data_IF_938352863842
#
_entry.id   IF_938352863842
#
_cell.length_a   1.000
_cell.length_b   1.000
_cell.length_c   1.000
_cell.angle_alpha   90.00
_cell.angle_beta   90.00
_cell.angle_gamma   90.00
#
_symmetry.space_group_name_H-M   'P 1'
#
loop_
_entity.id
_entity.type
_entity.pdbx_description
1 polymer ?
#
# COMPACT_ATOMS: atom_id res chain seq x y z
N UNK A 1 46.68 31.85 8.10
CA UNK A 1 45.57 31.90 8.23
C UNK A 1 44.87 31.91 6.54
N UNK A 2 44.10 30.62 6.58
CA UNK A 2 43.85 30.18 4.97
C UNK A 2 42.37 30.89 5.04
N UNK A 3 41.70 31.83 4.48
CA UNK A 3 40.48 31.85 4.30
C UNK A 3 39.71 30.73 3.27
N UNK A 4 38.42 31.00 3.81
CA UNK A 4 37.42 29.79 2.98
C UNK A 4 37.17 30.38 2.01
N UNK A 5 37.28 29.81 0.44
CA UNK A 5 37.09 30.15 -0.65
C UNK A 5 35.01 30.43 -0.62
N UNK A 6 35.29 31.06 -1.19
CA UNK A 6 33.45 31.86 -1.12
C UNK A 6 33.29 30.75 -2.44
N UNK A 7 32.59 29.79 -2.41
CA UNK A 7 31.78 29.18 -3.69
C UNK A 7 30.79 29.95 -4.73
N UNK A 8 31.03 30.19 -6.04
CA UNK A 8 30.24 30.75 -6.30
C UNK A 8 28.72 30.11 -6.62
N UNK A 9 27.98 31.36 -6.59
CA UNK A 9 26.54 31.10 -6.92
C UNK A 9 25.63 30.01 -7.80
N UNK A 10 26.68 30.14 -9.21
CA UNK A 10 26.43 29.30 -10.36
C UNK A 10 26.82 27.42 -9.81
N UNK A 11 28.27 27.69 -8.70
CA UNK A 11 27.83 25.66 -8.61
C UNK A 11 26.89 25.24 -7.36
N UNK A 12 26.78 26.57 -6.62
CA UNK A 12 25.59 26.17 -5.30
C UNK A 12 24.26 25.68 -5.68
N UNK A 13 24.01 26.70 -7.44
CA UNK A 13 22.73 26.12 -7.97
C UNK A 13 22.84 24.70 -8.81
N UNK A 14 24.02 24.60 -8.98
CA UNK A 14 24.29 22.96 -9.53
C UNK A 14 24.54 21.92 -9.08
N UNK A 15 25.07 22.26 -7.67
CA UNK A 15 25.05 21.13 -6.30
C UNK A 15 23.43 20.88 -6.06
N UNK A 16 22.09 22.04 -6.09
CA UNK A 16 20.92 21.81 -5.27
C UNK A 16 20.54 21.07 -6.32
N UNK A 17 20.54 21.38 -7.97
CA UNK A 17 20.03 20.43 -8.86
C UNK A 17 20.21 19.16 -9.15
N UNK A 18 21.49 19.17 -8.90
CA UNK A 18 22.43 17.87 -8.60
C UNK A 18 21.76 17.11 -7.44
N UNK A 19 21.33 17.29 -6.17
CA UNK A 19 21.21 17.02 -4.95
C UNK A 19 19.18 16.83 -5.20
N UNK A 20 18.51 17.75 -5.95
CA UNK A 20 16.87 17.71 -6.26
C UNK A 20 17.24 16.18 -7.32
N UNK A 21 17.89 16.34 -8.23
CA UNK A 21 17.53 15.48 -9.04
C UNK A 21 18.10 13.71 -9.01
N UNK A 22 19.45 14.02 -7.68
CA UNK A 22 19.48 12.43 -7.48
C UNK A 22 18.41 12.25 -5.74
N UNK A 23 17.74 13.15 -5.83
CA UNK A 23 16.23 12.94 -4.72
C UNK A 23 15.12 12.17 -5.38
N UNK A 24 14.88 12.97 -6.47
CA UNK A 24 13.55 12.53 -7.25
C UNK A 24 14.23 11.02 -7.76
N UNK A 25 15.29 10.77 -8.77
CA UNK A 25 15.77 9.56 -9.08
C UNK A 25 15.78 8.22 -7.45
N UNK A 26 16.00 8.66 -6.57
CA UNK A 26 16.03 7.70 -5.40
C UNK A 26 14.59 7.43 -5.21
N UNK A 27 13.66 8.77 -4.72
CA UNK A 27 12.25 8.31 -4.74
C UNK A 27 11.92 7.37 -6.21
N UNK A 28 11.75 7.62 -7.35
CA UNK A 28 11.46 7.24 -8.67
C UNK A 28 11.95 5.99 -8.37
N UNK A 29 12.65 5.21 -7.91
CA UNK A 29 13.95 3.86 -7.76
C UNK A 29 12.62 3.42 -6.61
N UNK A 30 12.23 3.99 -5.65
CA UNK A 30 11.60 2.86 -4.62
C UNK A 30 10.23 3.08 -4.91
N UNK A 31 9.61 4.17 -5.57
CA UNK A 31 8.19 3.91 -6.14
C UNK A 31 8.16 3.04 -7.11
N UNK A 32 8.75 2.46 -7.60
CA UNK A 32 9.30 1.46 -8.84
C UNK A 32 9.23 0.61 -8.32
N UNK A 33 9.75 0.26 -7.44
CA UNK A 33 10.69 -0.98 -6.60
C UNK A 33 9.23 -1.88 -6.19
N UNK A 34 9.45 -3.50 -6.62
CA UNK A 34 8.76 -4.58 -6.50
C UNK A 34 8.48 -4.43 -4.92
N UNK A 35 7.20 -5.04 -4.55
CA UNK A 35 6.50 -5.01 -3.10
C UNK A 35 8.02 -5.89 -2.26
N UNK A 36 8.56 -7.00 -2.72
CA UNK A 36 8.97 -7.54 -2.07
C UNK A 36 10.77 -6.76 -1.34
N UNK A 37 11.43 -6.00 -2.56
CA UNK A 37 12.20 -4.98 -2.34
C UNK A 37 11.93 -3.79 -1.54
N UNK A 38 10.49 -3.57 -1.35
CA UNK A 38 10.35 -2.62 -0.27
C UNK A 38 10.28 -3.01 1.06
N UNK A 39 9.51 -3.98 1.11
CA UNK A 39 9.07 -4.62 2.58
C UNK A 39 10.73 -5.15 2.61
N UNK A 40 11.77 -5.77 2.19
CA UNK A 40 13.13 -5.75 2.27
C UNK A 40 14.11 -4.70 3.02
N UNK A 41 13.55 -3.65 2.49
CA UNK A 41 14.06 -2.23 2.89
C UNK A 41 13.09 -1.71 4.38
N UNK A 42 12.11 -2.26 4.25
CA UNK A 42 11.30 -1.68 5.93
C UNK A 42 12.21 -2.42 7.07
N UNK A 43 12.32 -3.65 6.58
CA UNK A 43 12.76 -4.91 7.75
C UNK A 43 14.40 -4.38 7.90
N UNK A 44 15.55 -4.38 6.83
CA UNK A 44 16.62 -3.49 7.15
C UNK A 44 16.20 -2.15 8.03
N UNK A 45 15.69 -1.10 7.90
CA UNK A 45 15.42 0.11 8.37
C UNK A 45 14.98 0.00 9.47
N UNK A 46 14.08 -0.93 9.67
CA UNK A 46 13.44 -1.02 11.66
C UNK A 46 14.79 -1.76 12.12
N UNK A 47 15.29 -2.51 11.45
CA UNK A 47 16.49 -3.07 11.98
C UNK A 47 17.75 -2.92 12.66
N UNK A 48 17.88 -1.59 11.75
CA UNK A 48 19.15 -0.62 12.27
C UNK A 48 19.36 -0.14 13.35
N UNK A 49 20.53 -0.52 14.29
CA UNK A 49 20.70 0.38 15.51
C UNK A 49 20.23 2.14 15.96
N UNK A 50 20.89 2.45 14.72
CA UNK A 50 19.97 3.94 15.07
C UNK A 50 18.73 4.31 14.93
N UNK A 51 18.08 3.33 13.87
CA UNK A 51 16.94 3.35 13.62
C UNK A 51 15.91 3.57 15.20
N UNK A 52 16.23 1.80 15.72
CA UNK A 52 16.27 1.52 17.01
C UNK A 52 15.97 2.99 18.12
N UNK A 53 17.36 3.28 18.10
CA UNK A 53 17.65 4.11 18.85
C UNK A 53 16.69 5.59 18.67
N UNK A 54 16.34 6.11 17.54
CA UNK A 54 15.59 7.14 17.01
C UNK A 54 13.91 7.17 17.87
N UNK A 55 13.65 5.70 17.48
CA UNK A 55 12.37 5.27 17.85
C UNK A 55 12.25 4.94 19.97
N UNK A 56 13.37 4.81 19.98
CA UNK A 56 13.44 4.76 21.88
C UNK A 56 12.47 5.64 22.30
N UNK A 57 11.55 5.02 22.93
CA UNK A 57 11.24 6.48 24.29
C UNK A 57 12.71 6.56 25.09
N UNK A 58 13.46 8.08 25.41
CA UNK A 58 13.88 8.05 26.48
C UNK A 58 13.19 8.72 27.84
N UNK A 59 12.85 8.47 28.83
CA UNK A 59 12.87 9.35 29.83
C UNK A 59 12.62 10.34 29.82
N UNK A 60 11.58 11.60 30.03
CA UNK A 60 11.89 13.06 29.55
C UNK A 60 11.64 13.53 28.15
N UNK A 61 12.23 12.27 27.29
CA UNK A 61 12.40 13.26 25.59
C UNK A 61 11.52 12.13 24.70
N UNK A 62 10.56 13.10 24.09
CA UNK A 62 9.69 12.09 23.49
C UNK A 62 10.61 11.37 21.74
N UNK A 63 9.87 10.21 21.44
CA UNK A 63 10.91 9.56 20.12
C UNK A 63 11.06 10.87 18.99
N UNK A 64 12.03 10.42 18.27
CA UNK A 64 12.54 11.02 17.49
C UNK A 64 11.65 10.57 16.26
N UNK A 65 11.66 9.37 15.53
CA UNK A 65 10.39 8.33 14.84
C UNK A 65 9.51 8.24 16.16
N UNK A 66 8.44 8.04 15.57
CA UNK A 66 7.48 7.68 16.00
C UNK A 66 6.68 7.09 14.94
N UNK A 67 5.67 6.14 15.04
CA UNK A 67 4.63 5.34 13.76
C UNK A 67 3.52 7.02 13.82
N UNK A 68 2.05 7.23 12.66
CA UNK A 68 1.45 7.77 12.71
C UNK A 68 0.46 6.67 12.20
N UNK A 69 -0.53 6.36 12.60
CA UNK A 69 -1.45 5.52 11.37
C UNK A 69 -2.26 6.26 10.80
N UNK A 70 -2.77 5.62 9.66
CA UNK A 70 -3.10 6.32 8.77
C UNK A 70 -4.84 5.73 8.74
N UNK A 71 -5.40 7.08 8.67
CA UNK A 71 -6.87 6.55 8.80
C UNK A 71 -7.54 5.97 7.42
N UNK A 72 -8.00 5.19 8.23
CA UNK A 72 -8.91 3.89 7.24
C UNK A 72 -7.68 3.16 7.06
N UNK A 73 -6.77 2.92 7.28
CA UNK A 73 -5.46 1.56 7.10
C UNK A 73 -5.52 0.48 8.15
N UNK A 74 -7.05 -0.42 7.91
CA UNK A 74 -7.46 -1.63 8.44
C UNK A 74 -6.22 -2.72 7.89
N UNK A 75 -5.93 -3.66 8.56
CA UNK A 75 -5.54 -4.66 8.41
C UNK A 75 -5.91 -5.78 7.89
N UNK A 76 -6.02 -6.40 6.97
CA UNK A 76 -7.07 -7.66 6.84
C UNK A 76 -6.50 -8.82 7.46
N UNK A 77 -6.77 -8.81 8.86
CA UNK A 77 -6.40 -10.33 9.40
C UNK A 77 -7.29 -11.45 8.61
N UNK A 78 -8.56 -11.11 9.27
CA UNK A 78 -9.17 -12.49 8.87
C UNK A 78 -9.48 -12.86 7.19
N UNK A 79 -9.34 -11.86 6.66
CA UNK A 79 -9.19 -12.04 5.08
C UNK A 79 -7.73 -13.07 4.82
N UNK A 80 -7.15 -12.60 4.96
CA UNK A 80 -5.61 -13.27 5.15
C UNK A 80 -5.33 -14.49 6.26
N UNK A 81 -5.67 -14.75 7.06
CA UNK A 81 -6.00 -16.04 7.62
C UNK A 81 -6.61 -17.45 6.71
N UNK A 82 -7.61 -16.91 5.60
CA UNK A 82 -8.22 -18.14 5.50
C UNK A 82 -7.97 -17.97 4.00
N UNK A 83 -6.80 -17.50 3.46
CA UNK A 83 -6.17 -17.51 1.85
C UNK A 83 -5.26 -18.86 2.09
N UNK A 84 -5.63 -19.96 0.97
CA UNK A 84 -4.67 -21.11 0.82
C UNK A 84 -4.05 -21.41 0.73
N UNK A 85 -3.06 -20.11 0.30
CA UNK A 85 -1.86 -19.91 -0.51
C UNK A 85 -1.05 -19.05 0.87
N UNK A 86 -1.85 -18.58 1.54
CA UNK A 86 -0.70 -17.62 2.51
C UNK A 86 -0.75 -19.10 4.13
N UNK A 87 -1.92 -19.92 4.04
CA UNK A 87 -1.97 -21.31 4.77
C UNK A 87 -0.40 -21.95 4.15
N UNK A 88 -0.61 -22.09 2.87
CA UNK A 88 0.46 -23.11 2.69
C UNK A 88 2.17 -22.35 2.33
N UNK A 89 2.41 -21.53 2.12
CA UNK A 89 3.35 -20.89 2.28
C UNK A 89 4.40 -20.40 3.75
N UNK A 90 3.18 -20.45 4.89
CA UNK A 90 3.41 -20.73 6.45
C UNK A 90 4.22 -22.30 6.45
N UNK A 91 3.42 -23.02 6.02
CA UNK A 91 3.39 -24.52 6.06
C UNK A 91 5.01 -25.13 5.47
N UNK A 92 5.22 -24.01 4.41
CA UNK A 92 6.69 -24.68 4.18
C UNK A 92 8.02 -24.31 3.93
N UNK A 93 8.12 -22.97 4.50
CA UNK A 93 9.76 -22.80 5.15
C UNK A 93 10.46 -21.79 5.87
N UNK A 94 9.13 -21.32 6.92
CA UNK A 94 9.76 -20.46 7.48
C UNK A 94 8.50 -20.37 9.32
N UNK A 95 7.86 -21.45 9.40
CA UNK A 95 7.84 -21.91 10.52
C UNK A 95 8.27 -23.07 11.09
N UNK A 96 9.07 -23.18 12.44
CA UNK A 96 9.08 -24.33 13.29
C UNK A 96 7.99 -25.39 13.14
N UNK A 97 8.01 -26.53 13.15
CA UNK A 97 6.92 -27.53 13.43
C UNK A 97 5.70 -27.21 14.83
N UNK A 98 6.48 -26.18 15.56
CA UNK A 98 6.08 -25.78 16.83
C UNK A 98 4.47 -24.80 16.16
N UNK A 99 5.14 -23.65 15.38
CA UNK A 99 3.93 -22.19 15.35
C UNK A 99 3.11 -22.99 14.27
N UNK A 100 3.53 -23.75 13.47
CA UNK A 100 2.27 -24.54 12.91
C UNK A 100 1.41 -25.03 13.38
N UNK A 101 1.53 -25.73 14.09
CA UNK A 101 0.99 -26.41 15.61
C UNK A 101 0.13 -26.00 16.46
N UNK A 102 0.54 -24.49 16.98
CA UNK A 102 0.08 -23.99 17.60
C UNK A 102 -1.13 -22.75 16.66
N UNK A 103 -1.11 -22.71 15.39
CA UNK A 103 -1.45 -21.90 14.55
C UNK A 103 -2.89 -21.71 15.14
N UNK A 104 -3.89 -22.54 14.91
CA UNK A 104 -5.10 -22.56 15.56
C UNK A 104 -5.58 -21.92 16.90
N UNK A 105 -4.78 -22.27 18.29
CA UNK A 105 -5.02 -21.34 19.12
C UNK A 105 -4.34 -20.14 19.25
N UNK A 106 -3.40 -19.84 18.29
CA UNK A 106 -3.41 -18.28 18.38
C UNK A 106 -4.30 -17.59 17.46
N UNK A 107 -4.59 -18.20 16.24
CA UNK A 107 -5.92 -17.50 15.66
C UNK A 107 -6.89 -17.20 16.60
N UNK A 108 -7.59 -18.25 17.40
CA UNK A 108 -8.27 -17.97 18.44
C UNK A 108 -8.22 -17.01 19.33
N UNK A 109 -6.74 -17.42 19.85
CA UNK A 109 -6.42 -16.06 20.82
C UNK A 109 -6.44 -14.82 19.85
N UNK A 110 -5.86 -14.50 18.91
CA UNK A 110 -6.39 -13.34 18.02
C UNK A 110 -7.62 -12.91 17.98
N UNK A 111 -8.67 -13.67 17.53
CA UNK A 111 -9.96 -13.21 17.51
C UNK A 111 -10.68 -12.99 19.05
N UNK A 112 -10.14 -13.41 19.87
CA UNK A 112 -10.52 -13.08 21.14
C UNK A 112 -10.19 -12.06 21.37
N UNK A 113 -9.13 -11.42 21.48
CA UNK A 113 -8.52 -9.86 21.47
C UNK A 113 -9.25 -9.09 20.82
N UNK A 114 -9.76 -9.70 19.37
CA UNK A 114 -10.19 -8.33 18.45
C UNK A 114 -9.60 -7.55 17.92
N UNK A 115 -9.81 -7.19 16.38
CA UNK A 115 -9.27 -6.61 15.32
C UNK A 115 -8.35 -5.38 16.00
N UNK A 116 -9.10 -4.43 16.84
CA UNK A 116 -8.86 -3.14 17.29
C UNK A 116 -7.50 -3.57 18.23
N UNK A 117 -7.43 -4.31 18.88
CA UNK A 117 -6.69 -4.76 20.27
C UNK A 117 -5.64 -5.49 19.42
N UNK A 118 -5.75 -5.87 18.46
CA UNK A 118 -4.57 -6.83 17.93
C UNK A 118 -4.17 -5.93 16.72
N UNK A 119 -4.58 -5.17 16.27
CA UNK A 119 -3.91 -3.83 15.36
C UNK A 119 -3.33 -3.05 16.30
N UNK A 120 -3.77 -2.70 17.53
CA UNK A 120 -2.97 -1.90 18.79
C UNK A 120 -1.91 -2.14 19.53
N UNK A 121 -1.72 -3.70 19.91
CA UNK A 121 -0.56 -4.12 20.79
C UNK A 121 0.12 -5.15 19.86
N UNK A 122 -0.39 -5.22 18.68
CA UNK A 122 0.62 -6.15 17.75
C UNK A 122 0.76 -5.65 16.79
N UNK A 123 0.32 -4.58 16.15
CA UNK A 123 0.86 -3.72 14.61
C UNK A 123 0.99 -2.21 15.11
N UNK A 124 0.63 -2.01 16.46
CA UNK A 124 0.53 -0.45 16.59
C UNK A 124 2.28 0.09 16.79
N UNK A 125 2.00 1.64 17.07
CA UNK A 125 3.12 1.97 17.37
C UNK A 125 4.01 2.14 18.52
N UNK A 126 3.40 2.00 19.55
CA UNK A 126 4.37 1.14 20.71
C UNK A 126 5.16 0.40 20.90
N UNK A 127 5.92 -0.39 21.34
CA UNK A 127 6.35 -1.24 21.31
C UNK A 127 5.95 -1.60 22.93
N UNK A 128 4.41 -1.81 22.81
CA UNK A 128 4.00 -1.90 23.94
C UNK A 128 4.69 -2.98 25.21
N UNK A 129 5.47 -2.69 26.28
CA UNK A 129 5.63 -3.55 27.44
C UNK A 129 4.83 -4.72 27.24
N UNK A 130 5.47 -5.91 26.92
CA UNK A 130 4.69 -7.72 27.24
C UNK A 130 3.65 -7.44 28.31
N UNK A 131 4.16 -6.44 29.71
CA UNK A 131 3.35 -6.46 30.66
C UNK A 131 2.07 -5.58 30.69
N UNK A 132 2.23 -4.31 29.92
CA UNK A 132 1.04 -3.78 29.90
C UNK A 132 0.21 -4.68 28.67
N UNK A 133 0.47 -5.20 27.86
CA UNK A 133 -0.09 -5.83 26.70
C UNK A 133 -0.88 -7.52 27.94
N UNK A 134 -0.51 -7.50 28.45
CA UNK A 134 -0.56 -9.13 29.28
C UNK A 134 -1.86 -8.57 30.24
N UNK A 135 -1.76 -7.21 30.84
CA UNK A 135 -2.54 -6.36 31.42
C UNK A 135 -3.82 -5.69 31.13
N UNK A 136 -3.67 -5.49 29.66
CA UNK A 136 -5.00 -4.99 28.94
C UNK A 136 -5.89 -5.80 28.33
N UNK A 137 -5.50 -6.32 28.03
CA UNK A 137 -5.43 -8.15 27.08
C UNK A 137 -6.19 -9.14 27.74
N UNK A 138 -5.49 -9.40 28.86
CA UNK A 138 -6.01 -10.88 30.02
C UNK A 138 -5.13 -11.51 29.39
N UNK A 139 -3.43 -11.73 28.29
CA UNK A 139 -2.71 -12.59 28.21
C UNK A 139 -1.91 -12.60 28.75
N UNK A 140 -0.99 -13.84 28.71
CA UNK A 140 0.19 -14.35 29.23
C UNK A 140 1.27 -13.56 28.74
N UNK A 141 2.44 -13.87 29.27
CA UNK A 141 4.02 -13.13 28.45
C UNK A 141 4.12 -14.32 27.72
N UNK A 142 3.76 -15.48 27.66
CA UNK A 142 3.99 -16.43 26.94
C UNK A 142 3.18 -16.40 25.52
N UNK A 143 1.94 -16.15 25.63
CA UNK A 143 1.07 -16.05 24.88
C UNK A 143 1.60 -14.72 23.68
N UNK A 144 1.45 -13.39 24.50
CA UNK A 144 2.30 -12.33 24.16
C UNK A 144 2.95 -12.74 23.30
N UNK A 145 4.40 -12.97 23.14
CA UNK A 145 5.31 -14.03 23.01
C UNK A 145 4.62 -14.81 21.63
N UNK A 146 4.38 -16.01 21.41
CA UNK A 146 3.67 -16.50 20.54
C UNK A 146 3.15 -15.56 19.41
N UNK A 147 2.00 -14.60 19.78
CA UNK A 147 1.49 -13.78 18.61
C UNK A 147 2.75 -12.99 18.16
N UNK A 148 3.40 -12.61 18.93
CA UNK A 148 4.48 -11.82 18.06
C UNK A 148 5.44 -12.89 16.73
N UNK A 149 5.64 -14.07 17.17
CA UNK A 149 6.50 -14.32 16.88
C UNK A 149 5.62 -15.14 15.84
N UNK A 150 4.34 -15.21 15.98
CA UNK A 150 3.20 -15.37 14.92
C UNK A 150 3.32 -14.15 13.88
N UNK A 151 3.42 -13.11 13.97
CA UNK A 151 2.93 -12.07 13.52
C UNK A 151 3.98 -11.67 12.20
N UNK A 152 5.28 -12.15 13.20
CA UNK A 152 6.92 -11.99 12.78
C UNK A 152 6.84 -12.99 11.43
N UNK A 153 6.82 -14.24 11.39
CA UNK A 153 6.66 -15.40 10.72
C UNK A 153 5.46 -15.35 9.47
N UNK A 154 4.25 -14.92 10.12
CA UNK A 154 3.35 -14.08 9.18
C UNK A 154 3.49 -13.16 7.87
N UNK A 155 4.64 -12.27 8.70
CA UNK A 155 5.25 -11.17 7.93
C UNK A 155 6.14 -11.64 7.02
N UNK A 156 6.86 -12.49 7.33
CA UNK A 156 8.05 -13.12 6.18
C UNK A 156 7.39 -14.28 5.11
N UNK A 157 6.24 -14.43 5.72
CA UNK A 157 5.50 -15.73 4.58
C UNK A 157 4.72 -14.89 3.49
N UNK A 158 4.03 -13.62 4.08
CA UNK A 158 3.90 -12.79 3.06
C UNK A 158 4.60 -12.24 1.92
N UNK A 159 5.68 -12.48 2.43
CA UNK A 159 7.17 -11.74 1.39
C UNK A 159 7.41 -12.83 0.14
N UNK A 160 6.69 -13.66 0.71
CA UNK A 160 7.68 -15.25 -0.63
C UNK A 160 6.41 -15.91 -0.94
N UNK A 161 5.16 -15.07 -0.70
CA UNK A 161 3.89 -15.56 -1.37
C UNK A 161 4.05 -15.70 -3.36
N UNK A 162 4.15 -16.37 -4.08
CA UNK A 162 4.31 -16.67 -5.54
C UNK A 162 3.41 -15.46 -6.01
N UNK A 163 3.86 -14.49 -6.90
CA UNK A 163 3.45 -13.53 -7.40
C UNK A 163 2.32 -14.03 -8.31
N UNK A 164 1.17 -14.13 -8.59
CA UNK A 164 -0.18 -14.04 -9.00
C UNK A 164 -0.15 -13.86 -10.43
N UNK A 165 -0.14 -14.77 -11.49
CA UNK A 165 -0.15 -14.18 -12.77
C UNK A 165 -1.45 -14.17 -13.48
N UNK A 166 -1.92 -13.05 -13.91
CA UNK A 166 -2.61 -13.23 -15.11
C UNK A 166 -2.44 -14.33 -16.16
N UNK A 167 -3.93 -14.45 -16.72
CA UNK A 167 -3.85 -15.40 -18.17
C UNK A 167 -3.10 -14.91 -19.58
N UNK A 168 -2.29 -13.60 -19.24
CA UNK A 168 -1.36 -12.87 -19.98
C UNK A 168 -0.01 -13.02 -19.03
N UNK A 169 0.43 -13.75 -18.53
CA UNK A 169 1.54 -14.44 -17.82
C UNK A 169 2.39 -12.94 -16.85
N UNK A 170 1.43 -12.05 -16.70
CA UNK A 170 2.03 -10.59 -15.83
C UNK A 170 2.28 -10.79 -14.65
N UNK A 171 2.86 -11.23 -13.79
CA UNK A 171 3.21 -11.04 -12.28
C UNK A 171 2.32 -10.03 -11.18
N UNK A 172 1.64 -10.08 -10.47
CA UNK A 172 1.07 -9.47 -9.70
C UNK A 172 1.06 -9.60 -7.95
N UNK A 173 1.17 -8.46 -7.13
CA UNK A 173 0.65 -8.69 -5.70
C UNK A 173 0.04 -7.77 -5.08
N UNK A 174 -1.02 -8.65 -4.54
CA UNK A 174 -2.41 -8.71 -3.69
C UNK A 174 -1.74 -7.28 -2.48
N UNK A 175 -2.51 -6.15 -2.51
CA UNK A 175 -1.82 -5.28 -2.02
C UNK A 175 -2.79 -4.81 -0.85
N UNK A 176 -3.96 -5.00 -1.09
CA UNK A 176 -5.66 -4.28 -0.14
C UNK A 176 -6.22 -5.56 -0.83
N UNK A 177 -7.35 -5.74 0.43
CA UNK A 177 -9.00 -5.91 -0.09
C UNK A 177 -9.93 -4.87 0.12
N UNK A 178 -10.66 -4.79 -0.59
CA UNK A 178 -12.12 -3.60 -0.82
C UNK A 178 -13.31 -4.93 -0.20
N UNK A 179 -14.04 -4.10 1.29
CA UNK A 179 -14.84 -4.41 2.07
C UNK A 179 -16.16 -3.29 1.83
N UNK A 180 -16.78 -3.84 2.60
CA UNK A 180 -18.56 -2.99 2.74
C UNK A 180 -18.66 -2.65 4.18
N UNK A 181 -19.03 -1.44 4.41
CA UNK A 181 -19.29 -1.71 5.97
C UNK A 181 -20.91 -1.74 5.49
N UNK A 182 -21.51 -2.11 6.90
CA UNK A 182 -22.75 -2.37 7.13
C UNK A 182 -23.76 -1.07 6.84
N UNK A 183 -23.13 0.12 6.70
CA UNK A 183 -23.39 1.35 6.05
C UNK A 183 -23.52 1.97 4.29
N UNK A 184 -23.07 0.66 3.65
CA UNK A 184 -22.34 0.61 1.89
C UNK A 184 -21.14 1.54 2.16
N UNK A 185 -20.43 1.99 2.86
CA UNK A 185 -19.33 2.48 2.38
C UNK A 185 -17.91 1.43 2.20
N UNK A 186 -17.09 1.59 1.37
CA UNK A 186 -16.15 1.07 0.90
C UNK A 186 -15.00 1.45 1.70
N UNK A 187 -14.11 0.12 2.26
CA UNK A 187 -13.51 0.58 3.21
C UNK A 187 -12.17 -0.41 2.54
N UNK A 188 -10.58 -0.21 2.87
CA UNK A 188 -9.75 -0.69 2.71
C UNK A 188 -8.72 -1.58 3.35
N UNK A 189 -8.87 -2.95 3.54
CA UNK A 189 -8.11 -3.57 4.26
C UNK A 189 -6.40 -3.88 3.95
N UNK A 190 -5.49 -3.43 4.14
CA UNK A 190 -4.20 -3.87 3.67
C UNK A 190 -3.87 -5.54 3.74
N UNK A 191 -3.31 -5.72 2.57
CA UNK A 191 -2.73 -7.50 2.23
C UNK A 191 -1.65 -7.52 3.39
N UNK A 192 -0.71 -6.38 3.82
CA UNK A 192 0.54 -6.48 4.56
C UNK A 192 0.36 -5.62 5.42
N UNK A 193 0.91 -6.03 6.74
CA UNK A 193 0.60 -5.37 7.79
C UNK A 193 1.40 -4.16 8.04
N UNK A 194 2.68 -4.21 7.08
CA UNK A 194 3.51 -2.88 7.14
C UNK A 194 2.96 -1.34 6.87
N UNK A 195 2.22 -1.85 5.91
CA UNK A 195 0.92 -0.76 4.99
C UNK A 195 -0.12 -0.62 6.49
N UNK A 196 -0.55 -0.92 7.50
CA UNK A 196 -1.56 -1.03 8.73
C UNK A 196 -0.93 -0.67 9.36
N UNK A 197 0.19 -0.12 9.49
CA UNK A 197 1.58 0.13 10.83
C UNK A 197 1.29 1.38 10.03
N UNK A 198 1.05 1.86 9.22
CA UNK A 198 1.04 3.11 9.32
C UNK A 198 2.26 3.86 8.89
N UNK A 199 2.20 5.62 8.94
CA UNK A 199 3.46 5.91 8.71
C UNK A 199 4.35 6.28 9.88
N UNK A 200 5.82 6.76 9.58
CA UNK A 200 6.76 7.20 10.62
C UNK A 200 6.53 8.92 10.06
N UNK A 201 6.71 9.60 11.71
CA UNK A 201 6.18 10.67 11.76
C UNK A 201 8.31 11.30 12.59
N UNK A 202 8.54 12.02 11.86
CA UNK A 202 10.05 12.65 12.37
C UNK A 202 10.26 13.74 12.73
N UNK A 203 9.79 13.60 14.30
CA UNK A 203 10.24 15.15 15.38
C UNK A 203 11.29 16.17 15.16
N UNK A 204 11.08 17.12 14.16
CA UNK A 204 12.28 17.50 14.19
C UNK A 204 12.95 18.11 15.51
N UNK A 205 12.35 18.80 16.64
CA UNK A 205 12.64 19.10 17.95
C UNK A 205 13.14 18.45 18.84
N UNK A 206 13.10 16.91 18.54
CA UNK A 206 13.60 16.03 19.39
C UNK A 206 14.63 15.17 18.72
N UNK A 207 14.62 15.46 17.35
CA UNK A 207 16.27 15.11 16.39
C UNK A 207 17.26 16.17 16.89
N UNK A 208 17.14 17.60 17.16
CA UNK A 208 18.18 18.31 17.21
C UNK A 208 18.62 18.35 18.95
N UNK A 209 17.61 18.01 19.72
CA UNK A 209 17.61 17.65 20.97
C UNK A 209 18.79 16.40 20.98
N UNK A 210 18.46 15.68 20.40
CA UNK A 210 19.57 14.32 20.45
C UNK A 210 20.41 14.83 20.10
N UNK A 211 21.05 15.61 18.77
CA UNK A 211 22.02 15.50 18.49
C UNK A 211 22.75 16.21 19.06
N UNK A 212 22.64 17.21 20.17
CA UNK A 212 22.50 18.08 20.59
C UNK A 212 23.16 17.72 22.37
N UNK A 213 22.58 16.52 22.54
CA UNK A 213 23.02 15.76 23.82
C UNK A 213 24.15 14.80 24.19
N UNK A 214 24.77 14.75 22.92
CA UNK A 214 26.30 13.67 22.34
C UNK A 214 25.85 12.22 22.79
N UNK A 215 24.28 11.94 22.82
CA UNK A 215 24.21 10.38 22.66
C UNK A 215 24.60 9.62 21.61
N UNK A 216 24.66 10.51 20.54
CA UNK A 216 25.06 9.88 19.07
C UNK A 216 26.53 10.22 18.69
N UNK A 217 26.92 8.82 18.94
CA UNK A 217 28.48 8.73 17.86
C UNK A 217 28.64 9.36 16.58
N UNK A 218 30.04 9.78 16.49
CA UNK A 218 30.32 10.42 15.25
C UNK A 218 29.83 9.80 14.08
N UNK A 219 30.13 8.25 14.21
CA UNK A 219 29.74 7.79 12.79
C UNK A 219 27.94 7.58 12.64
N UNK A 220 27.19 7.12 14.03
CA UNK A 220 25.69 7.43 13.76
C UNK A 220 25.29 9.03 13.46
N UNK A 221 26.52 9.92 13.52
CA UNK A 221 25.75 11.52 13.05
C UNK A 221 25.86 11.85 11.87
N UNK A 222 27.20 10.65 10.82
CA UNK A 222 27.22 11.21 9.56
C UNK A 222 26.06 10.10 8.77
N UNK A 223 25.52 9.10 9.35
CA UNK A 223 24.27 7.91 8.29
C UNK A 223 23.09 9.15 9.15
N UNK A 224 22.96 9.64 10.05
CA UNK A 224 21.71 9.91 10.65
C UNK A 224 20.87 10.72 9.40
N UNK A 225 21.22 11.58 8.56
CA UNK A 225 20.67 11.99 7.18
C UNK A 225 20.24 11.56 6.07
N UNK A 226 20.96 10.58 6.44
CA UNK A 226 20.68 9.20 5.43
C UNK A 226 19.96 8.64 5.42
N UNK A 227 19.21 8.27 6.98
CA UNK A 227 18.45 7.42 7.56
C UNK A 227 17.09 7.99 7.79
N UNK A 228 17.42 9.14 8.25
CA UNK A 228 16.01 10.18 7.89
C UNK A 228 15.66 10.53 6.72
N UNK A 229 15.97 10.50 5.65
CA UNK A 229 15.73 10.66 4.41
C UNK A 229 14.98 9.15 3.49
N UNK A 230 16.02 7.79 4.30
CA UNK A 230 15.13 7.04 4.22
C UNK A 230 13.70 6.64 4.40
N UNK A 231 13.71 7.18 5.63
CA UNK A 231 12.16 7.54 6.10
C UNK A 231 11.14 8.01 5.41
N UNK A 232 11.56 9.65 5.06
CA UNK A 232 10.88 10.30 4.10
C UNK A 232 10.23 9.69 2.67
N UNK A 233 11.26 8.57 2.12
CA UNK A 233 10.91 8.18 0.69
C UNK A 233 10.07 7.02 1.22
N UNK A 234 10.27 6.25 2.42
CA UNK A 234 9.49 5.22 2.93
C UNK A 234 7.86 5.79 2.78
N UNK A 235 7.72 6.42 3.53
CA UNK A 235 6.83 7.46 3.87
C UNK A 235 5.67 8.02 2.25
N UNK A 236 6.61 8.41 1.64
CA UNK A 236 5.96 8.98 0.41
C UNK A 236 5.76 8.20 -0.38
N UNK A 237 5.75 6.58 -0.48
CA UNK A 237 5.31 5.52 -1.05
C UNK A 237 4.27 4.93 -0.36
N UNK A 238 4.39 4.90 1.14
CA UNK A 238 2.76 4.56 1.33
C UNK A 238 2.39 5.43 1.21
N UNK A 239 2.26 6.65 1.79
CA UNK A 239 1.06 8.06 1.44
C UNK A 239 0.81 7.78 0.08
N UNK A 240 1.57 7.87 -0.92
CA UNK A 240 1.20 7.75 -2.68
C UNK A 240 0.45 6.71 -2.84
N UNK A 241 0.67 5.90 -2.33
CA UNK A 241 -0.19 4.37 -2.34
C UNK A 241 -1.44 4.39 -2.03
N UNK A 242 -1.78 4.55 -0.76
CA UNK A 242 -3.12 5.24 0.20
C UNK A 242 -3.98 6.14 -0.98
N UNK A 243 -2.90 7.40 -1.08
CA UNK A 243 -3.78 8.22 -1.85
C UNK A 243 -4.30 7.63 -3.17
N UNK A 244 -3.45 6.88 -3.92
CA UNK A 244 -4.25 6.20 -5.80
C UNK A 244 -5.02 5.04 -5.02
N UNK A 245 -5.29 4.24 -3.78
CA UNK A 245 -6.15 3.30 -3.85
C UNK A 245 -7.21 3.90 -3.15
N UNK A 246 -7.57 5.39 -2.32
CA UNK A 246 -8.86 5.57 -2.22
C UNK A 246 -9.24 6.62 -2.81
N UNK A 247 -8.63 7.51 -4.11
CA UNK A 247 -9.08 7.57 -5.13
C UNK A 247 -9.84 6.72 -6.30
N UNK A 248 -9.21 5.67 -6.25
CA UNK A 248 -9.93 4.41 -7.04
C UNK A 248 -10.95 3.61 -6.48
N UNK A 249 -10.70 3.73 -5.23
CA UNK A 249 -12.42 3.49 -4.88
C UNK A 249 -13.29 4.61 -4.70
N UNK A 250 -13.04 5.63 -4.71
CA UNK A 250 -13.98 6.79 -4.63
C UNK A 250 -14.14 7.02 -6.37
N UNK A 251 -13.50 6.96 -6.83
CA UNK A 251 -13.89 7.44 -8.68
C UNK A 251 -14.69 6.00 -9.32
N UNK A 252 -14.38 4.21 -8.81
CA UNK A 252 -14.87 3.53 -9.59
C UNK A 252 -15.89 2.92 -8.32
N UNK A 253 -16.01 3.45 -7.41
CA UNK A 253 -17.52 3.16 -6.32
C UNK A 253 -18.67 2.50 -6.69
N UNK A 254 -19.59 2.71 -7.70
CA UNK A 254 -19.93 1.92 -9.20
C UNK A 254 -19.55 0.30 -9.24
N UNK A 255 -18.31 0.45 -9.69
CA UNK A 255 -17.95 -0.88 -9.63
C UNK A 255 -17.59 -2.13 -8.53
N UNK A 256 -17.38 -1.20 -7.53
CA UNK A 256 -16.83 -2.18 -6.39
C UNK A 256 -18.71 -2.53 -5.61
N UNK A 257 -19.77 -1.84 -6.23
CA UNK A 257 -20.92 -1.78 -6.24
C UNK A 257 -21.86 -3.02 -7.08
N UNK A 258 -21.10 -3.66 -7.97
CA UNK A 258 -21.33 -4.40 -8.77
C UNK A 258 -21.70 -3.67 -10.05
N UNK A 259 -21.97 -2.69 -9.91
CA UNK A 259 -21.35 -1.72 -11.72
C UNK A 259 -20.44 -1.98 -12.63
N UNK A 260 -20.58 -1.09 -13.64
CA UNK A 260 -19.35 -1.30 -14.59
C UNK A 260 -18.26 -0.39 -14.22
N UNK A 261 -17.00 -0.39 -14.30
CA UNK A 261 -15.98 0.52 -14.32
C UNK A 261 -16.41 1.56 -15.40
N UNK A 262 -15.71 2.93 -14.72
CA UNK A 262 -16.04 4.11 -15.56
C UNK A 262 -14.66 4.43 -16.12
N UNK A 263 -14.71 5.18 -17.42
CA UNK A 263 -13.74 5.56 -18.12
C UNK A 263 -12.77 6.79 -16.80
N UNK A 264 -11.35 6.54 -17.17
CA UNK A 264 -10.52 6.82 -16.42
C UNK A 264 -9.24 6.86 -16.33
N UNK A 265 -8.94 8.45 -17.13
CA UNK A 265 -7.12 8.62 -17.29
C UNK A 265 -6.43 8.74 -16.31
N UNK A 266 -5.19 7.44 -16.83
CA UNK A 266 -4.07 8.04 -15.29
C UNK A 266 -3.74 9.18 -15.17
N UNK A 267 -3.59 9.71 -16.34
CA UNK A 267 -3.21 11.58 -16.33
C UNK A 267 -3.97 12.29 -15.64
N UNK A 268 -5.55 12.36 -15.62
CA UNK A 268 -6.45 13.19 -14.84
C UNK A 268 -6.56 12.83 -13.89
N UNK A 269 -6.43 11.18 -13.32
CA UNK A 269 -6.68 11.12 -11.80
C UNK A 269 -5.51 11.42 -11.21
N UNK A 270 -4.14 11.24 -11.81
CA UNK A 270 -2.89 11.92 -11.14
C UNK A 270 -3.23 13.30 -10.49
N UNK A 271 -3.59 14.19 -11.61
CA UNK A 271 -3.78 15.81 -11.47
C UNK A 271 -4.70 15.85 -10.37
N UNK A 272 -5.99 15.05 -10.12
CA UNK A 272 -6.49 15.25 -9.12
C UNK A 272 -6.40 14.93 -7.67
N UNK A 273 -5.21 13.55 -7.73
CA UNK A 273 -4.37 13.39 -6.25
C UNK A 273 -3.13 14.55 -6.27
N UNK A 274 -3.08 15.89 -6.76
CA UNK A 274 -1.74 16.45 -7.13
C UNK A 274 -0.32 15.67 -6.74
N UNK A 275 -0.62 14.29 -8.15
CA UNK A 275 0.58 13.25 -8.22
C UNK A 275 1.08 13.84 -9.40
N UNK A 276 2.12 13.46 -9.61
CA UNK A 276 3.02 13.20 -11.18
C UNK A 276 2.27 11.57 -12.06
N UNK A 277 1.42 12.16 -13.39
CA UNK A 277 1.67 10.71 -13.96
C UNK A 277 2.27 9.79 -13.30
N UNK A 278 3.56 9.52 -14.01
CA UNK A 278 4.79 8.76 -13.33
C UNK A 278 4.85 8.38 -12.28
N UNK A 279 3.87 8.86 -11.48
CA UNK A 279 4.00 8.82 -9.82
C UNK A 279 2.90 7.39 -9.89
N UNK A 280 1.61 7.83 -10.17
CA UNK A 280 0.35 7.34 -9.90
C UNK A 280 0.95 5.71 -11.05
N UNK A 281 1.24 5.64 -12.30
CA UNK A 281 1.98 4.52 -12.87
C UNK A 281 2.41 3.54 -12.36
N UNK A 282 3.86 4.08 -11.59
CA UNK A 282 4.41 3.55 -10.41
C UNK A 282 4.36 2.56 -9.61
N UNK A 283 3.46 3.18 -8.52
CA UNK A 283 2.42 2.92 -7.51
C UNK A 283 1.43 1.59 -7.99
N UNK A 284 0.92 1.97 -9.20
CA UNK A 284 -0.13 0.84 -9.75
C UNK A 284 0.72 -0.49 -9.97
N UNK A 285 1.58 -0.66 -10.63
CA UNK A 285 2.48 -1.16 -11.24
C UNK A 285 2.62 -2.63 -10.51
N UNK A 286 2.48 -3.42 -11.15
CA UNK A 286 2.26 -4.93 -10.25
C UNK A 286 1.80 -5.37 -9.18
N UNK A 287 0.87 -4.75 -9.29
CA UNK A 287 -0.17 -4.87 -7.73
C UNK A 287 -1.73 -5.04 -7.93
N UNK A 288 -2.50 -4.87 -7.33
CA UNK A 288 -4.08 -5.92 -7.60
C UNK A 288 -4.29 -5.40 -6.06
N UNK A 289 -5.97 -5.23 -6.06
CA UNK A 289 -6.76 -5.51 -5.34
C UNK A 289 -7.97 -6.86 -5.57
N UNK A 290 -7.90 -7.30 -4.20
CA UNK A 290 -8.87 -8.02 -4.07
C UNK A 290 -10.43 -7.82 -4.13
N UNK A 291 -11.61 -7.71 -4.64
CA UNK A 291 -12.67 -7.12 -4.90
C UNK A 291 -13.65 -8.00 -4.70
N UNK A 292 -14.35 -8.63 -3.46
CA UNK A 292 -15.46 -9.48 -3.44
C UNK A 292 -14.22 -11.39 -4.01
N UNK A 293 -14.63 -11.86 -4.99
CA UNK A 293 -13.77 -12.92 -4.86
C UNK A 293 -12.36 -13.08 -6.09
N UNK A 294 -13.04 -11.95 -6.95
CA UNK A 294 -11.81 -11.26 -8.28
C UNK A 294 -10.93 -10.89 -7.45
N UNK A 295 -9.43 -10.79 -7.78
CA UNK A 295 -8.06 -10.19 -7.75
C UNK A 295 -7.90 -9.08 -9.33
N UNK A 296 -8.40 -7.92 -8.88
CA UNK A 296 -8.11 -7.13 -10.24
C UNK A 296 -7.01 -6.40 -9.91
N UNK A 297 -6.18 -6.55 -11.51
CA UNK A 297 -4.67 -5.41 -11.38
C UNK A 297 -5.01 -3.91 -11.11
N UNK A 298 -4.48 -3.35 -10.44
CA UNK A 298 -4.74 -2.20 -10.14
C UNK A 298 -4.39 -1.43 -11.60
N UNK A 299 -3.98 -1.63 -12.55
CA UNK A 299 -3.77 -0.85 -13.94
C UNK A 299 -5.56 -0.71 -14.78
N UNK A 300 -6.01 -1.74 -14.25
CA UNK A 300 -7.44 -2.47 -15.26
C UNK A 300 -8.80 -1.22 -14.06
N UNK A 301 -8.37 -0.63 -13.12
CA UNK A 301 -9.20 0.25 -12.67
C UNK A 301 -9.09 1.57 -13.75
N UNK A 302 -8.14 1.89 -14.82
CA UNK A 302 -7.86 2.90 -15.72
C UNK A 302 -8.34 2.99 -17.13
N UNK A 303 -9.97 2.28 -17.25
CA UNK A 303 -10.16 1.81 -18.58
C UNK A 303 -10.33 3.20 -19.69
N UNK A 304 -9.79 2.88 -20.70
CA UNK A 304 -9.89 4.20 -22.05
C UNK A 304 -11.29 4.32 -22.56
N UNK A 305 -11.44 5.35 -22.90
CA UNK A 305 -12.85 5.71 -23.20
C UNK A 305 -13.13 4.65 -23.89
N UNK A 306 -12.11 4.17 -25.34
CA UNK A 306 -12.36 3.63 -26.27
C UNK A 306 -12.83 1.59 -25.17
N UNK A 307 -12.21 1.13 -24.47
CA UNK A 307 -12.72 0.03 -23.28
C UNK A 307 -13.81 0.18 -23.14
N UNK A 308 -14.28 1.06 -22.21
CA UNK A 308 -15.49 1.45 -21.90
C UNK A 308 -16.81 1.85 -22.58
N UNK A 309 -16.55 2.33 -23.83
CA UNK A 309 -17.45 2.03 -24.95
C UNK A 309 -17.66 0.58 -25.29
N UNK A 310 -16.49 -0.40 -25.49
CA UNK A 310 -16.79 -1.63 -26.22
C UNK A 310 -17.28 -2.34 -24.85
N UNK A 311 -17.59 -2.00 -23.67
CA UNK A 311 -18.23 -2.74 -22.89
C UNK A 311 -19.61 -2.29 -22.66
N UNK A 312 -20.13 -1.28 -22.67
CA UNK A 312 -21.38 -0.92 -23.41
C UNK A 312 -22.27 -1.07 -24.54
N UNK A 313 -20.85 -1.18 -25.23
CA UNK A 313 -21.85 -2.08 -26.59
C UNK A 313 -22.01 -3.90 -26.11
N UNK A 314 -20.83 -3.94 -25.61
CA UNK A 314 -21.41 -5.54 -25.11
C UNK A 314 -22.44 -5.93 -24.22
N UNK A 315 -22.79 -5.13 -23.51
CA UNK A 315 -23.71 -4.74 -22.25
C UNK A 315 -25.18 -4.71 -23.01
N UNK A 316 -25.24 -3.63 -23.84
CA UNK A 316 -26.66 -3.85 -24.86
C UNK A 316 -26.77 -4.64 -26.00
N UNK A 317 -25.55 -5.33 -26.26
CA UNK A 317 -25.85 -6.69 -27.16
C UNK A 317 -26.15 -7.44 -26.73
N UNK A 318 -26.19 -8.26 -25.53
CA UNK A 318 -26.64 -9.45 -24.79
C UNK A 318 -27.73 -9.41 -23.23
N UNK A 319 -28.60 -10.01 -22.99
CA UNK A 319 -29.27 -11.04 -23.16
C UNK A 319 -30.15 -11.63 -23.73
N UNK A 320 -30.05 -12.00 -25.27
CA UNK A 320 -31.32 -13.33 -25.05
C UNK A 320 -32.37 -13.35 -26.67
N UNK A 321 -31.90 -12.05 -27.03
CA UNK A 321 -32.28 -11.21 -28.47
C UNK A 321 -31.91 -11.80 -29.80
N UNK A 322 -32.08 -12.62 -30.54
CA UNK A 322 -31.96 -12.53 -31.91
C UNK A 322 -31.58 -11.54 -33.31
N UNK A 323 -31.52 -10.48 -32.81
CA UNK A 323 -31.52 -9.43 -33.63
C UNK A 323 -30.38 -8.69 -32.91
N UNK A 324 -29.20 -8.53 -33.74
CA UNK A 324 -28.00 -7.18 -33.63
C UNK A 324 -28.87 -6.20 -34.15
N UNK A 325 -28.40 -4.72 -32.60
CA UNK A 325 -29.24 -3.60 -32.61
C UNK A 325 -28.37 -3.02 -33.63
N UNK A 326 -29.04 -2.38 -34.76
CA UNK A 326 -28.88 -1.45 -36.07
C UNK A 326 -27.46 0.01 -34.78
N UNK A 327 -26.50 0.09 -35.68
CA UNK A 327 -25.31 1.42 -35.27
C UNK A 327 -26.13 2.28 -35.01
N UNK A 328 -27.06 2.86 -34.89
CA UNK A 328 -27.51 4.03 -35.15
C UNK A 328 -28.14 3.80 -33.67
N UNK A 329 -29.35 2.72 -33.67
CA UNK A 329 -30.14 2.43 -32.80
C UNK A 329 -29.18 2.46 -31.26
N UNK A 330 -28.02 1.60 -31.34
CA UNK A 330 -27.21 1.25 -30.25
C UNK A 330 -26.49 3.21 -29.71
N UNK A 331 -25.98 4.02 -30.98
CA UNK A 331 -25.33 5.15 -30.58
C UNK A 331 -26.60 6.00 -29.45
N UNK A 332 -28.04 5.94 -30.10
CA UNK A 332 -29.41 6.85 -29.19
C UNK A 332 -29.27 6.14 -28.04
N UNK A 333 -29.32 4.49 -27.68
CA UNK A 333 -28.97 3.95 -26.47
C UNK A 333 -27.85 4.41 -25.40
N UNK A 334 -26.99 3.99 -26.17
CA UNK A 334 -25.60 4.68 -25.23
C UNK A 334 -25.71 6.53 -24.89
N UNK A 335 -26.07 6.96 -25.49
CA UNK A 335 -26.67 8.29 -25.50
C UNK A 335 -27.61 8.85 -23.98
N UNK A 336 -28.14 7.98 -24.14
CA UNK A 336 -29.70 7.58 -23.55
C UNK A 336 -29.68 7.14 -21.96
N UNK A 337 -28.69 5.73 -22.19
CA UNK A 337 -29.16 4.70 -20.48
C UNK A 337 -27.50 5.28 -20.20
N UNK A 338 -26.53 5.93 -21.01
CA UNK A 338 -25.13 6.65 -20.50
C UNK A 338 -24.41 7.46 -20.46
N UNK A 339 -24.93 8.72 -21.18
CA UNK A 339 -24.91 9.83 -21.74
C UNK A 339 -23.55 9.70 -22.89
N UNK A 340 -22.82 9.12 -23.25
CA UNK A 340 -22.44 8.65 -24.29
C UNK A 340 -22.08 8.87 -25.85
N UNK A 341 -22.09 10.35 -26.13
CA UNK A 341 -21.88 10.57 -27.43
C UNK A 341 -21.12 9.57 -28.24
N UNK A 342 -21.65 8.98 -29.14
CA UNK A 342 -20.22 7.98 -30.28
C UNK A 342 -20.86 8.27 -31.61
N UNK A 343 -20.49 8.40 -32.60
CA UNK A 343 -20.69 8.26 -34.13
C UNK A 343 -20.55 6.81 -34.19
N UNK A 344 -21.88 7.24 -35.16
CA UNK A 344 -22.07 5.19 -36.06
C UNK A 344 -20.71 4.44 -36.47
N UNK A 345 -20.19 5.59 -36.85
CA UNK A 345 -18.53 5.22 -38.04
C UNK A 345 -17.75 4.60 -36.68
N UNK A 346 -17.76 5.00 -35.49
CA UNK A 346 -16.84 4.71 -34.69
C UNK A 346 -17.35 3.41 -33.76
N UNK A 347 -18.66 3.38 -34.11
CA UNK A 347 -20.05 2.01 -33.04
C UNK A 347 -19.30 0.97 -34.13
N UNK A 348 -19.15 1.34 -35.24
CA UNK A 348 -19.10 0.02 -36.46
C UNK A 348 -17.57 -0.56 -36.27
N UNK A 349 -16.52 0.87 -35.83
CA UNK A 349 -15.18 -0.11 -36.50
C UNK A 349 -15.14 -0.69 -34.93
N UNK A 350 -15.63 -0.66 -33.60
CA UNK A 350 -15.75 -1.15 -32.17
C UNK A 350 -16.44 -2.19 -32.37
N UNK A 351 -17.60 -2.43 -32.97
CA UNK A 351 -18.19 -3.74 -33.51
C UNK A 351 -17.44 -4.79 -33.88
N UNK A 352 -16.36 -4.70 -34.86
CA UNK A 352 -15.92 -5.01 -36.20
C UNK A 352 -13.99 -5.63 -35.53
N UNK A 353 -13.49 -4.35 -34.98
CA UNK A 353 -12.46 -4.55 -34.17
C UNK A 353 -12.39 -5.83 -32.79
N UNK A 354 -11.43 -6.64 -33.69
CA UNK A 354 -10.79 -7.52 -32.50
C UNK A 354 -9.97 -7.19 -31.42
#
# INVERSE_FOLDING_TARGET
MDKPEKRSAKQRLNIENSLRNRQDLRLFNLLAAPEGEFLDLLKRLEADPLFKKLSARSPGLPPVIARSRLPGSAYAWVHNLGEPQLAAAMDSRYISGELLSARPEIVALIERLGAENFERYFLGEDCVPAEEICRAAALTARQVGRIRDFVNAFLAAHENLPARADDGGRQFKLTAFVGKTAGGRLELSYAHPSYARGLYSVDPGALEKLKKSGALSAPELRRLGALVKTVELVNWRKKGLQKVLEGILKYQRDFFLGGPLKPLSQRSFAAELALNPSTVSRLIARRSLKAGDDEVPLKSFFPSKKEHIIAKIKELSDPGGKRKLSARLLADELKKRFGIKVSVRTLNLYRNGK
#
